data_IF_642575513333
#
_entry.id   IF_642575513333
#
_cell.length_a   1.000
_cell.length_b   1.000
_cell.length_c   1.000
_cell.angle_alpha   90.00
_cell.angle_beta   90.00
_cell.angle_gamma   90.00
#
_symmetry.space_group_name_H-M   'P 1'
#
loop_
_entity.id
_entity.type
_entity.pdbx_description
1 polymer ?
#
# COMPACT_ATOMS: atom_id res chain seq x y z
N UNK A 1 7.46 17.75 -14.15
CA UNK A 1 7.63 17.66 -12.73
C UNK A 1 8.43 16.04 -12.18
N UNK A 2 9.12 16.55 -11.50
CA UNK A 2 10.51 15.60 -11.00
C UNK A 2 9.78 14.61 -9.35
N UNK A 3 10.51 13.49 -9.71
CA UNK A 3 10.02 12.30 -8.42
C UNK A 3 11.35 13.05 -7.46
N UNK A 4 10.73 13.53 -5.99
CA UNK A 4 11.32 12.84 -4.82
C UNK A 4 12.17 12.02 -4.52
N UNK A 5 13.51 12.79 -5.10
CA UNK A 5 14.60 11.48 -4.09
C UNK A 5 14.59 10.58 -3.37
N UNK A 6 14.21 10.99 -2.17
CA UNK A 6 14.00 10.22 -0.95
C UNK A 6 13.22 9.24 -1.09
N UNK A 7 12.47 9.86 -1.73
CA UNK A 7 11.02 9.00 -1.69
C UNK A 7 11.02 7.47 -2.56
N UNK A 8 11.81 8.01 -3.93
CA UNK A 8 12.11 6.81 -4.93
C UNK A 8 13.01 6.20 -4.44
N UNK A 9 13.89 6.68 -3.21
CA UNK A 9 15.18 5.88 -2.66
C UNK A 9 14.65 4.67 -1.35
N UNK A 10 13.56 5.49 -0.73
CA UNK A 10 13.31 4.53 0.39
C UNK A 10 12.10 3.16 -0.18
N UNK A 11 10.88 3.79 -1.68
CA UNK A 11 10.62 3.05 -2.15
C UNK A 11 10.94 1.70 -2.45
N UNK A 12 12.54 1.85 -3.20
CA UNK A 12 13.32 0.76 -3.87
C UNK A 12 14.09 0.30 -2.81
N UNK A 13 14.38 0.99 -1.87
CA UNK A 13 14.81 0.10 -0.14
C UNK A 13 13.64 -1.18 -0.26
N UNK A 14 12.66 -0.63 -0.18
CA UNK A 14 11.62 -1.44 0.37
C UNK A 14 11.29 -2.66 -0.47
N UNK A 15 11.42 -2.45 -2.05
CA UNK A 15 11.47 -3.42 -3.00
C UNK A 15 12.35 -4.30 -2.79
N UNK A 16 13.73 -3.78 -2.61
CA UNK A 16 14.70 -4.81 -2.53
C UNK A 16 14.90 -5.75 -1.19
N UNK A 17 14.18 -5.29 -0.67
CA UNK A 17 14.30 -5.66 1.16
C UNK A 17 13.22 -7.11 0.99
N UNK A 18 12.42 -7.39 -0.48
CA UNK A 18 11.14 -8.24 -0.47
C UNK A 18 12.05 -9.42 -1.40
N UNK A 19 13.49 -9.35 -1.61
CA UNK A 19 13.59 -10.31 -2.24
C UNK A 19 13.32 -11.10 -3.24
N UNK A 20 11.89 -10.72 -4.13
CA UNK A 20 11.52 -10.91 -5.22
C UNK A 20 12.60 -11.30 -7.00
N UNK A 21 12.97 -10.22 -6.93
CA UNK A 21 13.65 -10.17 -8.03
C UNK A 21 15.47 -9.70 -7.17
N UNK A 22 16.30 -9.26 -8.55
CA UNK A 22 18.03 -8.89 -8.57
C UNK A 22 17.33 -7.64 -7.71
N UNK A 23 18.38 -6.79 -6.98
CA UNK A 23 18.60 -5.42 -6.64
C UNK A 23 17.93 -4.47 -7.92
N UNK A 24 17.29 -3.59 -7.37
CA UNK A 24 16.96 -2.46 -8.21
C UNK A 24 17.63 -1.34 -7.90
N UNK A 25 18.40 -0.45 -8.63
CA UNK A 25 18.85 0.57 -7.92
C UNK A 25 17.99 1.99 -8.58
N UNK A 26 17.33 1.86 -10.07
CA UNK A 26 16.15 2.72 -10.34
C UNK A 26 14.83 2.64 -10.35
N UNK A 27 14.02 3.39 -10.69
CA UNK A 27 12.86 3.43 -10.98
C UNK A 27 12.43 3.08 -11.87
N UNK A 28 13.11 2.93 -13.08
CA UNK A 28 12.73 2.65 -14.15
C UNK A 28 12.56 1.47 -14.31
N UNK A 29 13.68 0.61 -13.59
CA UNK A 29 14.02 -0.82 -13.95
C UNK A 29 12.54 -1.77 -13.47
N UNK A 30 11.83 -0.69 -12.66
CA UNK A 30 10.85 -1.41 -12.11
C UNK A 30 9.35 -1.80 -13.41
N UNK A 31 9.45 -0.95 -14.79
CA UNK A 31 8.44 -0.92 -16.22
C UNK A 31 8.34 -1.86 -16.42
N UNK A 32 9.38 -2.81 -16.27
CA UNK A 32 8.85 -3.74 -17.22
C UNK A 32 7.41 -4.97 -16.24
N UNK A 33 7.38 -4.56 -15.41
CA UNK A 33 6.41 -4.58 -13.88
C UNK A 33 6.45 -6.16 -13.57
N UNK A 34 7.52 -7.14 -14.10
CA UNK A 34 7.89 -8.20 -13.55
C UNK A 34 7.99 -8.43 -11.89
N UNK A 35 8.50 -7.21 -11.33
CA UNK A 35 8.65 -6.79 -10.11
C UNK A 35 7.60 -7.13 -9.27
N UNK A 36 6.18 -5.90 -9.66
CA UNK A 36 5.28 -5.88 -9.30
C UNK A 36 4.39 -7.32 -9.10
N UNK A 37 4.14 -7.86 -10.28
CA UNK A 37 3.55 -8.84 -10.15
C UNK A 37 4.34 -9.98 -9.15
N UNK A 38 5.37 -10.34 -8.92
CA UNK A 38 6.02 -11.04 -7.82
C UNK A 38 5.91 -10.44 -6.66
N UNK A 39 5.77 -9.27 -6.78
CA UNK A 39 5.49 -8.72 -5.11
C UNK A 39 3.29 -8.78 -4.94
N UNK A 40 2.92 -8.99 -6.19
CA UNK A 40 1.51 -9.04 -5.69
C UNK A 40 0.74 -10.46 -5.30
N UNK A 41 1.70 -11.56 -6.30
CA UNK A 41 2.13 -12.96 -5.77
C UNK A 41 2.28 -13.35 -4.17
N UNK A 42 3.58 -12.68 -3.66
CA UNK A 42 3.93 -12.55 -2.74
C UNK A 42 2.76 -11.92 -1.40
N UNK A 43 1.80 -10.73 -1.42
CA UNK A 43 1.27 -10.59 -1.24
C UNK A 43 -0.51 -11.34 -0.96
N UNK A 44 -1.01 -12.29 -1.96
CA UNK A 44 -1.86 -13.21 -1.98
C UNK A 44 -1.21 -14.37 -1.28
N UNK A 45 0.29 -14.83 -1.17
CA UNK A 45 0.27 -16.29 -1.34
C UNK A 45 0.17 -16.75 -2.35
N UNK A 46 -0.41 -16.90 -3.32
CA UNK A 46 -0.26 -17.31 -4.71
C UNK A 46 0.34 -17.41 -6.10
N UNK A 47 1.16 -18.34 -6.78
CA UNK A 47 1.60 -18.11 -8.02
C UNK A 47 0.65 -17.84 -9.35
N UNK A 48 0.05 -16.99 -9.56
CA UNK A 48 -1.52 -16.80 -10.60
C UNK A 48 -0.26 -16.00 -11.02
N UNK A 49 0.55 -14.86 -10.50
CA UNK A 49 1.44 -13.67 -11.65
C UNK A 49 2.59 -14.74 -12.84
N UNK A 50 2.99 -16.32 -12.28
CA UNK A 50 3.68 -17.01 -13.08
C UNK A 50 3.39 -16.79 -14.39
N UNK A 51 1.63 -16.93 -14.98
CA UNK A 51 1.87 -16.78 -16.14
C UNK A 51 1.44 -15.90 -17.11
N UNK A 52 1.26 -14.88 -15.91
CA UNK A 52 0.98 -13.32 -16.90
C UNK A 52 2.27 -13.05 -17.06
N UNK A 53 3.19 -13.32 -16.52
CA UNK A 53 4.64 -12.87 -16.31
C UNK A 53 5.23 -12.90 -17.70
N UNK A 54 5.17 -14.29 -18.62
CA UNK A 54 5.14 -14.45 -19.91
C UNK A 54 4.64 -13.35 -21.11
N UNK A 55 3.45 -12.96 -21.12
CA UNK A 55 3.11 -11.62 -21.55
C UNK A 55 3.36 -10.53 -21.88
N UNK A 56 2.95 -10.03 -22.61
CA UNK A 56 3.58 -8.22 -22.74
C UNK A 56 3.43 -7.62 -21.81
N UNK A 57 4.09 -6.28 -21.79
CA UNK A 57 4.36 -5.48 -20.51
C UNK A 57 2.70 -4.55 -20.38
N UNK A 58 2.07 -4.27 -21.70
CA UNK A 58 0.77 -3.32 -21.79
C UNK A 58 -0.08 -4.68 -20.46
N UNK A 59 -0.33 -5.77 -20.78
CA UNK A 59 -0.98 -6.94 -19.90
C UNK A 59 -0.69 -7.45 -18.66
N UNK A 60 1.02 -7.29 -18.59
CA UNK A 60 1.62 -7.64 -17.56
C UNK A 60 0.80 -6.04 -16.32
N UNK A 61 0.94 -4.99 -17.11
CA UNK A 61 0.70 -3.94 -16.30
C UNK A 61 -1.21 -3.97 -16.59
N UNK A 62 -1.42 -4.08 -17.37
CA UNK A 62 -3.05 -4.51 -16.79
C UNK A 62 -3.61 -5.19 -15.68
N UNK A 63 -2.80 -6.27 -15.41
CA UNK A 63 -2.77 -7.42 -14.08
C UNK A 63 -2.61 -6.46 -12.86
N UNK A 64 -1.17 -5.39 -12.84
CA UNK A 64 -1.17 -4.81 -12.07
C UNK A 64 -2.26 -3.62 -11.67
N UNK A 65 -2.46 -3.24 -12.29
CA UNK A 65 -3.59 -2.50 -12.27
C UNK A 65 -4.95 -2.83 -12.00
N UNK A 66 -5.54 -4.15 -12.24
CA UNK A 66 -6.15 -4.75 -12.14
C UNK A 66 -6.59 -5.14 -10.24
N UNK A 67 -5.17 -5.77 -9.98
CA UNK A 67 -4.85 -5.67 -8.68
C UNK A 67 -5.29 -4.55 -7.71
N UNK A 68 -4.84 -3.71 -8.00
CA UNK A 68 -4.71 -2.32 -7.31
C UNK A 68 -6.17 -1.55 -7.39
N UNK A 69 -7.00 -2.10 -8.27
CA UNK A 69 -8.19 -1.33 -8.30
C UNK A 69 -9.22 -2.01 -7.65
N UNK A 70 -9.12 -3.54 -7.62
CA UNK A 70 -9.59 -4.54 -7.11
C UNK A 70 -9.28 -4.18 -5.07
N UNK A 71 -8.49 -3.94 -4.46
CA UNK A 71 -7.77 -3.92 -3.65
C UNK A 71 -8.39 -2.47 -3.20
N UNK A 72 -8.59 -1.22 -3.73
CA UNK A 72 -9.07 -0.34 -3.35
C UNK A 72 -10.48 0.07 -2.26
N UNK A 73 -10.49 1.14 -1.15
CA UNK A 73 -11.69 1.25 -0.71
C UNK A 73 -12.92 1.74 -1.62
N UNK A 74 -12.86 1.74 -2.56
CA UNK A 74 -13.80 2.09 -3.48
C UNK A 74 -13.68 1.67 -4.65
N UNK A 75 -14.11 0.27 -4.71
CA UNK A 75 -13.59 -0.55 -6.23
C UNK A 75 -14.60 0.41 -7.15
N UNK A 76 -15.64 1.00 -7.01
CA UNK A 76 -16.62 1.42 -7.91
C UNK A 76 -16.21 2.82 -8.22
N UNK A 77 -15.18 3.38 -8.08
CA UNK A 77 -14.47 4.83 -9.08
C UNK A 77 -13.68 3.59 -10.54
N UNK A 78 -14.56 4.79 -11.91
CA UNK A 78 -14.22 4.12 -13.21
C UNK A 78 -12.64 4.58 -13.22
N UNK A 79 -12.03 5.22 -12.65
CA UNK A 79 -10.42 5.75 -12.63
C UNK A 79 -9.34 4.85 -12.21
N UNK A 80 -8.37 4.17 -12.76
CA UNK A 80 -7.55 3.98 -12.33
C UNK A 80 -6.41 4.96 -12.00
N UNK A 81 -6.25 4.73 -10.44
CA UNK A 81 -4.87 5.27 -10.10
C UNK A 81 -3.40 5.39 -10.47
N UNK A 82 -3.70 4.75 -11.36
CA UNK A 82 -2.07 4.12 -12.65
C UNK A 82 -2.76 4.46 -13.31
N UNK A 83 -1.87 5.53 -14.37
CA UNK A 83 -2.23 5.24 -16.01
C UNK A 83 -1.06 4.48 -16.83
N UNK A 84 -1.67 3.74 -17.43
CA UNK A 84 -0.89 2.77 -18.29
C UNK A 84 -0.35 2.73 -19.33
N UNK A 85 -0.71 4.10 -20.18
CA UNK A 85 0.13 5.12 -21.09
C UNK A 85 1.26 5.89 -20.18
N UNK A 86 1.28 6.54 -18.98
CA UNK A 86 2.42 6.90 -18.44
C UNK A 86 3.42 5.82 -18.08
N UNK A 87 2.89 4.72 -17.73
CA UNK A 87 3.87 3.90 -16.82
C UNK A 87 4.61 3.40 -18.36
N UNK A 88 4.20 3.03 -19.85
CA UNK A 88 4.60 2.81 -21.06
C UNK A 88 5.54 3.76 -21.42
N UNK A 89 5.09 4.68 -21.27
CA UNK A 89 6.23 5.99 -21.62
C UNK A 89 7.12 6.15 -20.44
N UNK A 90 7.59 5.24 -19.60
CA UNK A 90 8.70 5.65 -18.50
C UNK A 90 8.69 6.43 -17.80
N UNK A 91 7.64 6.93 -17.27
CA UNK A 91 7.41 7.74 -16.02
C UNK A 91 7.71 6.89 -14.83
N UNK A 92 8.77 7.79 -14.52
CA UNK A 92 8.91 7.20 -12.48
C UNK A 92 8.01 7.86 -11.95
N UNK A 93 7.22 8.69 -11.97
CA UNK A 93 6.27 9.39 -11.16
C UNK A 93 5.75 8.09 -11.29
N UNK A 94 4.56 7.83 -12.39
CA UNK A 94 3.82 6.12 -12.21
C UNK A 94 4.11 5.26 -11.49
N UNK A 95 5.50 4.76 -11.80
CA UNK A 95 6.02 3.52 -11.28
C UNK A 95 6.46 4.12 -10.07
N UNK A 96 6.69 4.64 -9.17
CA UNK A 96 6.73 5.27 -8.01
C UNK A 96 5.18 5.21 -7.32
N UNK A 97 3.93 5.79 -8.17
CA UNK A 97 3.23 5.72 -7.59
C UNK A 97 2.42 4.44 -6.97
N UNK A 98 2.93 3.55 -8.29
CA UNK A 98 2.36 2.12 -8.15
C UNK A 98 3.08 1.26 -7.63
N UNK A 99 4.35 1.82 -6.79
CA UNK A 99 5.44 1.25 -5.51
C UNK A 99 4.63 1.39 -4.77
N UNK A 100 4.65 2.75 -4.27
CA UNK A 100 4.13 2.94 -3.30
C UNK A 100 2.09 2.48 -2.83
N UNK A 101 1.35 2.62 -3.46
CA UNK A 101 0.31 1.58 -3.20
C UNK A 101 0.55 -0.09 -3.04
N UNK A 102 1.13 -0.69 -4.05
CA UNK A 102 2.05 -1.94 -3.64
C UNK A 102 2.50 -1.83 -2.25
N UNK A 103 3.21 -1.02 -1.71
CA UNK A 103 3.76 -1.05 -0.23
C UNK A 103 2.97 -0.73 1.07
N UNK A 104 1.41 0.21 0.67
CA UNK A 104 0.37 0.11 1.50
C UNK A 104 -0.22 -0.91 1.28
N UNK A 105 -0.74 -1.74 0.06
CA UNK A 105 -1.38 -2.75 0.61
C UNK A 105 -0.57 -4.17 0.98
N UNK A 106 0.84 -4.02 1.16
CA UNK A 106 1.63 -5.13 1.57
C UNK A 106 1.31 -5.20 2.81
N UNK A 107 1.60 -3.73 3.26
CA UNK A 107 1.39 -3.51 4.64
C UNK A 107 -0.12 -3.95 5.60
N UNK A 108 -1.04 -3.62 4.84
CA UNK A 108 -2.41 -4.01 5.79
C UNK A 108 -3.28 -5.06 4.99
N UNK A 109 -2.45 -5.90 4.05
CA UNK A 109 -3.14 -7.03 3.73
C UNK A 109 -2.41 -8.23 4.63
N UNK A 110 -0.79 -7.96 4.85
CA UNK A 110 -0.03 -8.87 5.74
C UNK A 110 -0.75 -9.82 6.49
N UNK A 111 -0.28 -10.91 6.92
CA UNK A 111 -0.94 -11.66 8.45
C UNK A 111 -0.08 -11.59 8.97
N UNK A 112 1.69 -11.66 8.87
CA UNK A 112 2.56 -11.39 9.98
C UNK A 112 3.26 -9.85 9.43
N UNK A 113 3.59 -9.34 10.57
CA UNK A 113 4.54 -8.30 10.66
C UNK A 113 5.73 -8.62 10.07
N UNK A 114 5.60 -7.44 9.38
CA UNK A 114 7.52 -7.68 8.56
C UNK A 114 8.07 -6.87 9.65
N UNK A 115 9.21 -7.30 9.51
CA UNK A 115 10.64 -6.51 9.95
C UNK A 115 11.41 -5.75 9.62
N UNK A 116 10.91 -4.48 10.26
CA UNK A 116 11.32 -2.81 9.90
C UNK A 116 12.63 -3.06 10.42
N UNK A 117 13.60 -3.65 11.43
CA UNK A 117 14.66 -3.18 12.16
C UNK A 117 15.40 -3.49 11.09
N UNK A 118 15.65 -3.90 9.68
CA UNK A 118 16.47 -4.11 8.93
C UNK A 118 16.40 -2.75 7.95
N UNK A 119 15.89 -1.59 8.14
CA UNK A 119 15.89 -0.27 7.38
C UNK A 119 16.79 0.68 8.33
N UNK A 120 17.58 1.36 7.58
CA UNK A 120 18.15 2.39 8.46
C UNK A 120 17.08 3.17 8.61
N UNK A 121 17.47 4.05 9.98
CA UNK A 121 16.19 4.58 10.43
C UNK A 121 15.63 6.10 9.43
N UNK A 122 16.52 6.51 8.69
CA UNK A 122 16.16 7.24 7.77
C UNK A 122 15.24 6.99 6.84
N UNK A 123 15.14 5.75 6.08
CA UNK A 123 14.05 4.92 5.32
C UNK A 123 13.29 4.48 6.31
N UNK A 124 13.24 3.43 7.27
CA UNK A 124 11.82 4.04 7.77
C UNK A 124 11.05 5.39 8.16
N UNK A 125 11.89 6.02 8.26
CA UNK A 125 11.06 7.49 8.66
C UNK A 125 10.22 7.87 7.26
N UNK A 126 11.16 7.57 6.04
CA UNK A 126 10.31 8.10 4.73
C UNK A 126 9.20 7.24 5.05
N UNK A 127 9.45 5.82 4.89
CA UNK A 127 8.22 4.93 4.86
C UNK A 127 7.55 4.95 5.49
N UNK A 128 7.52 5.66 6.77
CA UNK A 128 6.42 5.88 7.51
C UNK A 128 5.14 7.04 7.37
N UNK A 129 6.36 7.99 6.95
CA UNK A 129 5.61 9.12 6.18
C UNK A 129 4.99 8.94 5.17
N UNK A 130 5.20 7.99 3.84
CA UNK A 130 4.89 7.49 2.96
C UNK A 130 3.37 6.59 3.17
N UNK A 131 3.36 5.79 3.83
CA UNK A 131 2.30 4.82 4.45
C UNK A 131 1.22 6.13 5.45
N UNK A 132 1.98 6.62 5.96
CA UNK A 132 0.93 7.31 6.62
C UNK A 132 0.32 8.79 5.67
N UNK A 133 0.75 8.66 4.36
CA UNK A 133 0.01 9.65 3.58
C UNK A 133 -1.03 8.77 3.19
N UNK A 134 -0.68 7.69 2.36
CA UNK A 134 -2.18 6.97 2.23
C UNK A 134 -2.76 6.28 2.77
N UNK A 135 -2.98 6.82 3.91
CA UNK A 135 -3.65 5.93 5.14
C UNK A 135 -4.45 7.31 5.11
N UNK A 136 -4.10 8.20 4.98
CA UNK A 136 -5.17 9.73 5.42
C UNK A 136 -5.73 10.12 4.16
N UNK A 137 -5.44 9.94 3.07
CA UNK A 137 -6.26 10.31 2.23
C UNK A 137 -6.72 9.05 0.81
N UNK A 138 -6.48 8.24 1.55
CA UNK A 138 -7.63 6.98 0.49
C UNK A 138 -9.12 6.92 0.44
N UNK A 139 -9.84 7.84 1.31
CA UNK A 139 -11.01 7.86 1.25
C UNK A 139 -11.46 9.23 0.59
N UNK A 140 -10.24 9.84 -0.04
CA UNK A 140 -10.12 11.39 -0.75
C UNK A 140 -10.36 10.86 -2.56
N UNK A 141 -11.62 11.98 -2.47
CA UNK A 141 -12.06 12.04 -4.33
C UNK A 141 -10.62 12.13 -4.73
N UNK A 142 -9.44 13.00 -4.41
CA UNK A 142 -8.83 13.33 -5.22
C UNK A 142 -7.47 12.87 -4.91
N UNK A 143 -7.46 11.26 -3.99
CA UNK A 143 -6.54 10.29 -4.07
C UNK A 143 -5.24 10.58 -5.34
N UNK A 144 -5.17 10.42 -6.65
CA UNK A 144 -4.46 10.38 -7.64
C UNK A 144 -3.95 11.80 -7.70
N UNK A 145 -4.21 12.87 -7.83
CA UNK A 145 -3.59 14.16 -7.68
C UNK A 145 -2.72 14.65 -6.33
N UNK A 146 -3.32 13.96 -5.00
CA UNK A 146 -2.78 13.78 -3.92
C UNK A 146 -1.36 12.62 -3.46
N UNK A 147 -1.55 12.05 -4.41
CA UNK A 147 -0.67 11.06 -4.71
C UNK A 147 0.70 11.61 -5.23
N UNK A 148 0.29 12.44 -7.09
CA UNK A 148 1.40 12.85 -7.25
C UNK A 148 2.25 14.16 -6.81
N UNK A 149 1.04 14.65 -6.34
CA UNK A 149 1.19 15.73 -5.86
C UNK A 149 2.80 15.62 -4.29
N UNK A 150 2.00 14.62 -3.57
CA UNK A 150 3.02 13.93 -2.59
C UNK A 150 3.98 13.26 -3.42
N UNK A 151 4.27 12.57 -4.38
CA UNK A 151 5.70 11.87 -4.77
C UNK A 151 6.34 12.89 -5.60
N UNK A 152 6.00 14.31 -5.85
CA UNK A 152 6.60 15.48 -7.07
C UNK A 152 7.38 15.99 -5.34
N UNK A 153 8.80 16.37 -6.02
CA UNK A 153 9.69 17.55 -5.44
C UNK A 153 8.72 18.88 -5.80
N UNK A 154 8.49 19.55 -4.56
CA UNK A 154 8.00 20.96 -4.40
C UNK A 154 8.99 21.66 -5.42
N UNK A 155 8.89 22.39 -6.49
CA UNK A 155 9.25 23.93 -6.77
C UNK A 155 9.81 24.53 -5.82
N UNK A 156 11.36 24.52 -5.54
CA UNK A 156 11.84 25.59 -4.80
C UNK A 156 11.61 27.46 -5.16
N UNK A 157 11.01 28.02 -4.02
CA UNK A 157 11.24 28.98 -4.83
C UNK A 157 12.16 29.98 -5.09
N UNK A 158 12.81 30.35 -6.57
CA UNK A 158 14.49 30.65 -6.45
C UNK A 158 14.56 31.92 -5.13
N UNK A 159 15.61 32.39 -4.97
CA UNK A 159 15.60 32.92 -3.66
C UNK A 159 16.23 34.14 -4.75
N UNK A 160 15.33 35.27 -5.15
CA UNK A 160 14.58 36.84 -5.90
C UNK A 160 14.94 37.32 -4.80
N UNK A 161 16.27 38.36 -4.72
CA UNK A 161 16.71 39.32 -3.73
C UNK A 161 15.42 40.33 -3.85
N UNK A 162 14.93 40.91 -2.84
CA UNK A 162 14.51 41.99 -2.85
C UNK A 162 14.57 42.46 -1.24
N UNK A 163 15.61 43.96 -1.59
CA UNK A 163 15.49 44.97 -0.47
C UNK A 163 14.22 45.59 -0.09
N UNK A 164 13.93 46.32 0.96
CA UNK A 164 12.97 46.78 1.28
C UNK A 164 12.04 46.96 2.10
N UNK A 165 11.84 47.35 3.49
CA UNK A 165 11.74 48.74 3.83
C UNK A 165 11.61 48.88 5.89
N UNK A 166 12.34 49.07 6.49
CA UNK A 166 12.13 49.68 7.42
C UNK A 166 10.71 50.64 7.94
N UNK A 167 10.03 50.17 8.85
CA UNK A 167 9.35 50.38 9.72
C UNK A 167 9.06 50.73 11.13
N UNK A 168 8.72 51.32 12.27
CA UNK A 168 8.90 51.03 13.78
C UNK A 168 7.53 50.65 14.67
N UNK A 169 7.14 50.05 15.34
CA UNK A 169 6.71 50.31 16.27
C UNK A 169 5.00 50.41 16.39
N UNK A 170 4.00 49.29 17.68
CA UNK A 170 4.93 49.57 18.92
C UNK A 170 4.09 48.43 19.72
N UNK A 171 4.24 48.14 21.15
CA UNK A 171 4.73 47.11 21.76
C UNK A 171 3.26 46.83 22.32
N UNK A 172 2.54 45.59 21.69
CA UNK A 172 1.44 44.96 22.35
C UNK A 172 1.61 43.87 23.62
N UNK A 173 1.79 44.26 24.90
CA UNK A 173 1.73 42.92 26.06
C UNK A 173 0.53 42.06 25.86
N UNK A 174 0.56 40.83 25.87
CA UNK A 174 -0.44 39.64 26.03
C UNK A 174 0.50 39.00 26.63
N UNK A 175 0.06 38.74 28.09
CA UNK A 175 0.46 37.26 28.29
C UNK A 175 0.37 36.01 28.39
N UNK A 176 1.13 35.38 27.79
CA UNK A 176 1.13 33.70 27.50
C UNK A 176 0.70 33.17 28.47
N UNK A 177 -0.74 32.96 28.35
CA UNK A 177 -1.46 31.93 29.46
C UNK A 177 -0.68 30.30 28.86
N UNK A 178 0.29 30.35 29.11
CA UNK A 178 0.51 28.69 28.81
C UNK A 178 -0.38 27.76 29.50
N UNK A 179 -1.29 27.17 28.73
CA UNK A 179 -2.23 25.69 29.28
C UNK A 179 -1.79 24.69 29.19
N UNK A 180 -0.61 24.15 30.10
CA UNK A 180 -0.39 22.58 30.39
C UNK A 180 -1.09 21.85 30.26
N UNK A 181 -1.64 21.11 29.48
CA UNK A 181 -1.72 19.50 29.16
C UNK A 181 -1.34 18.72 29.95
N UNK A 182 -1.98 18.16 31.06
CA UNK A 182 -1.53 17.34 32.13
C UNK A 182 -1.28 15.69 30.72
N UNK A 183 -0.52 15.61 31.09
CA UNK A 183 -0.03 13.94 30.21
C UNK A 183 -0.49 12.74 30.14
N UNK A 184 -1.75 12.66 29.82
CA UNK A 184 -2.75 11.51 30.62
C UNK A 184 -2.02 10.17 29.98
N UNK A 185 -1.83 9.12 31.43
CA UNK A 185 -1.31 7.93 31.27
C UNK A 185 -2.25 7.32 30.61
N UNK A 186 -1.97 6.80 29.60
CA UNK A 186 -2.62 5.86 28.64
C UNK A 186 -2.79 4.59 29.27
N UNK A 187 -3.99 3.92 29.85
CA UNK A 187 -4.01 2.77 30.48
C UNK A 187 -4.01 1.90 29.60
N UNK A 188 -3.33 0.78 29.75
CA UNK A 188 -3.19 -0.20 28.77
C UNK A 188 -4.25 -1.27 28.69
N UNK A 189 -4.29 -1.99 27.49
CA UNK A 189 -5.17 -3.12 26.94
C UNK A 189 -3.47 -3.60 27.24
N UNK A 190 -3.75 -5.46 27.55
CA UNK A 190 -2.53 -6.07 27.40
C UNK A 190 -2.34 -6.74 26.18
N UNK A 191 -1.01 -6.22 25.25
CA UNK A 191 -0.08 -7.52 24.77
C UNK A 191 0.98 -6.95 24.10
N UNK A 192 2.23 -7.52 24.89
CA UNK A 192 3.06 -6.39 23.53
C UNK A 192 4.34 -5.75 24.67
N UNK A 193 5.06 -6.74 25.83
CA UNK A 193 5.60 -6.05 26.34
C UNK A 193 7.05 -5.57 25.24
N UNK A 194 7.54 -4.68 25.38
CA UNK A 194 9.12 -3.43 24.73
C UNK A 194 8.96 -2.32 25.05
N UNK A 195 8.60 -1.87 26.32
CA UNK A 195 8.92 -0.12 26.90
C UNK A 195 9.99 -0.33 27.75
N UNK A 196 10.19 -1.60 27.93
CA UNK A 196 11.70 -1.20 28.88
C UNK A 196 12.74 -1.74 28.32
N UNK A 197 13.13 -0.91 27.37
CA UNK A 197 14.29 -1.23 26.49
C UNK A 197 14.43 0.12 25.82
N UNK A 198 15.29 1.51 26.30
CA UNK A 198 16.11 2.48 26.01
C UNK A 198 16.32 2.59 24.30
N UNK A 199 15.83 1.68 23.39
CA UNK A 199 15.60 1.68 21.93
C UNK A 199 14.77 3.46 21.19
N UNK A 200 15.12 4.05 20.84
CA UNK A 200 14.28 5.21 20.10
C UNK A 200 12.98 4.23 19.45
N UNK A 201 11.82 4.77 19.81
CA UNK A 201 10.19 4.60 18.71
C UNK A 201 11.36 3.99 17.19
N UNK A 202 10.23 2.88 16.91
CA UNK A 202 10.47 3.07 15.48
C UNK A 202 9.75 3.79 14.63
N UNK A 203 10.03 4.58 13.47
CA UNK A 203 8.89 5.35 12.91
C UNK A 203 7.80 4.53 12.18
N UNK A 204 8.07 3.14 11.94
CA UNK A 204 7.33 2.46 11.67
C UNK A 204 6.43 1.99 12.45
N UNK A 205 7.44 1.63 13.57
CA UNK A 205 5.91 1.11 14.69
C UNK A 205 5.32 2.00 15.30
N UNK A 206 5.27 3.30 15.05
CA UNK A 206 4.51 4.18 15.39
C UNK A 206 3.31 4.51 14.73
N UNK A 207 3.57 4.41 13.25
CA UNK A 207 2.73 4.67 12.43
C UNK A 207 1.79 2.70 12.66
N UNK A 208 2.54 2.25 12.11
CA UNK A 208 1.49 0.74 12.75
C UNK A 208 0.91 0.21 13.74
N UNK A 209 1.24 0.81 14.89
CA UNK A 209 0.40 1.08 15.80
C UNK A 209 -0.62 1.74 16.25
N UNK A 210 -0.86 2.64 15.07
CA UNK A 210 -1.87 3.61 15.30
C UNK A 210 -3.59 3.22 14.98
N UNK A 211 -4.50 3.66 15.84
CA UNK A 211 -5.58 2.65 16.01
C UNK A 211 -6.37 3.04 14.58
N UNK A 212 -5.78 3.78 13.82
CA UNK A 212 -6.38 3.90 12.37
C UNK A 212 -5.54 2.94 11.56
N UNK A 213 -4.61 2.48 11.35
CA UNK A 213 -3.98 1.46 10.73
C UNK A 213 -4.27 0.06 11.09
N UNK A 214 -4.36 -0.30 12.53
CA UNK A 214 -4.86 -1.29 13.09
C UNK A 214 -6.36 -1.58 12.24
N UNK A 215 -7.29 -0.60 12.82
CA UNK A 215 -8.78 -0.89 12.36
C UNK A 215 -8.52 -1.07 11.02
N UNK A 216 -8.02 -0.61 10.41
CA UNK A 216 -7.44 -0.56 8.22
C UNK A 216 -7.38 -2.09 8.27
N UNK A 217 -6.34 -2.66 9.01
CA UNK A 217 -5.84 -4.27 8.17
C UNK A 217 -6.79 -4.83 9.42
N UNK A 218 -7.56 -4.45 9.82
CA UNK A 218 -8.55 -5.64 10.57
C UNK A 218 -9.95 -5.62 9.82
N UNK A 219 -10.33 -4.53 9.89
CA UNK A 219 -10.98 -4.29 8.08
C UNK A 219 -11.11 -4.95 7.11
N UNK A 220 -10.01 -5.26 6.63
CA UNK A 220 -9.20 -5.67 5.12
C UNK A 220 -9.35 -7.29 5.44
N UNK A 221 -8.71 -7.99 6.58
CA UNK A 221 -9.02 -9.03 6.51
C UNK A 221 -10.29 -10.07 6.71
N UNK A 222 -10.46 -8.93 7.35
CA UNK A 222 -12.43 -9.51 7.39
C UNK A 222 -12.92 -9.36 6.27
N UNK A 223 -12.67 -8.29 5.58
CA UNK A 223 -13.50 -8.47 3.95
C UNK A 223 -12.52 -10.05 3.19
N UNK A 224 -11.42 -10.27 3.08
CA UNK A 224 -10.87 -11.05 2.76
C UNK A 224 -11.28 -12.33 3.00
N UNK A 225 -11.69 -12.39 4.45
CA UNK A 225 -12.59 -13.96 4.95
C UNK A 225 -13.56 -13.92 4.52
N UNK A 226 -14.58 -12.82 4.41
CA UNK A 226 -15.98 -13.07 3.99
C UNK A 226 -15.70 -13.33 2.34
N UNK A 227 -15.02 -12.78 1.59
CA UNK A 227 -15.06 -13.28 0.02
C UNK A 227 -14.44 -14.61 -0.07
N UNK A 228 -13.44 -15.50 0.69
CA UNK A 228 -13.01 -16.49 0.81
C UNK A 228 -14.16 -17.41 1.11
N UNK A 229 -14.94 -16.91 2.16
CA UNK A 229 -16.17 -17.83 2.63
C UNK A 229 -16.91 -17.93 1.31
N UNK A 230 -17.62 -16.77 0.63
CA UNK A 230 -18.68 -17.12 -0.18
C UNK A 230 -18.10 -17.66 -1.55
N UNK A 231 -16.58 -17.24 -1.96
CA UNK A 231 -15.90 -18.46 -3.00
C UNK A 231 -16.02 -20.17 -2.71
N UNK A 232 -16.08 -20.70 -1.57
CA UNK A 232 -15.80 -21.68 -0.81
C UNK A 232 -17.80 -22.26 -1.21
N UNK A 233 -18.43 -21.27 -0.72
CA UNK A 233 -20.08 -21.37 -0.85
C UNK A 233 -20.40 -21.74 -2.30
N UNK A 234 -20.08 -21.12 -3.31
CA UNK A 234 -20.12 -21.65 -4.56
C UNK A 234 -19.16 -22.65 -4.89
N UNK A 235 -18.41 -22.98 -4.55
CA UNK A 235 -17.27 -24.48 -5.02
C UNK A 235 -18.58 -25.45 -4.29
N UNK A 236 -19.01 -25.05 -3.09
CA UNK A 236 -19.29 -26.26 -2.35
C UNK A 236 -20.94 -26.41 -3.36
N UNK A 237 -21.41 -25.27 -3.87
CA UNK A 237 -23.08 -25.45 -4.48
C UNK A 237 -22.78 -26.12 -6.11
N UNK A 238 -21.75 -25.92 -6.67
CA UNK A 238 -20.99 -25.97 -7.81
C UNK A 238 -20.61 -27.97 -7.89
N UNK A 239 -20.29 -28.39 -6.53
CA UNK A 239 -19.85 -29.49 -5.97
C UNK A 239 -21.20 -30.43 -5.98
N UNK A 240 -21.94 -30.11 -5.28
CA UNK A 240 -23.37 -30.67 -5.08
C UNK A 240 -24.27 -30.58 -6.20
N UNK A 241 -24.09 -29.81 -7.49
CA UNK A 241 -24.73 -30.11 -8.69
C UNK A 241 -24.52 -30.95 -9.52
N UNK A 242 -22.64 -31.21 -8.91
CA UNK A 242 -22.36 -32.31 -10.24
C UNK A 242 -22.15 -33.58 -9.56
N UNK A 243 -22.31 -33.72 -8.22
CA UNK A 243 -22.48 -34.83 -7.38
C UNK A 243 -24.12 -35.67 -8.29
N UNK A 244 -25.22 -34.15 -8.11
CA UNK A 244 -25.97 -34.52 -8.50
C UNK A 244 -26.39 -35.43 -9.86
N UNK A 245 -25.41 -34.41 -10.59
CA UNK A 245 -25.62 -35.00 -12.11
C UNK A 245 -24.84 -36.18 -11.89
N UNK A 246 -24.24 -36.64 -11.28
CA UNK A 246 -22.95 -38.15 -11.51
C UNK A 246 -24.09 -39.43 -11.42
N UNK A 247 -24.93 -38.48 -9.58
CA UNK A 247 -26.07 -39.36 -9.61
C UNK A 247 -27.06 -39.93 -10.40
N UNK A 248 -27.79 -38.86 -11.22
CA UNK A 248 -28.65 -39.35 -12.12
C UNK A 248 -27.89 -39.93 -13.16
N UNK A 249 -26.56 -40.14 -13.88
CA UNK A 249 -26.21 -41.01 -14.53
C UNK A 249 -25.61 -42.04 -14.20
N UNK A 250 -25.23 -42.70 -12.78
CA UNK A 250 -25.17 -43.84 -12.26
C UNK A 250 -26.64 -44.77 -12.56
N UNK A 251 -27.44 -44.17 -12.11
CA UNK A 251 -29.46 -44.44 -12.07
C UNK A 251 -29.55 -45.06 -13.58
N UNK A 252 -28.82 -43.93 -14.69
CA UNK A 252 -29.50 -43.95 -15.69
C UNK A 252 -28.67 -45.49 -16.27
N UNK A 253 -27.69 -45.58 -16.00
CA UNK A 253 -26.69 -46.65 -16.09
C UNK A 253 -27.18 -48.01 -15.51
N UNK A 254 -27.27 -48.19 -14.34
CA UNK A 254 -27.92 -49.39 -13.64
C UNK A 254 -28.96 -49.82 -14.17
N UNK A 255 -29.95 -48.59 -14.67
CA UNK A 255 -31.25 -49.26 -15.42
C UNK A 255 -31.39 -49.35 -16.86
N UNK A 256 -29.93 -49.40 -17.19
CA UNK A 256 -29.84 -50.12 -18.67
C UNK A 256 -28.62 -51.35 -18.62
N UNK A 257 -28.32 -51.57 -17.43
CA UNK A 257 -27.54 -53.39 -17.25
C UNK A 257 -28.47 -53.74 -16.59
N UNK A 258 -29.43 -53.70 -16.26
CA UNK A 258 -30.50 -54.73 -15.67
C UNK A 258 -31.89 -54.74 -17.02
#
# INVERSE_FOLDING_TARGET
MTLHATRAAALLSWVNSLHVASPVEAVLQLQDCSVFIKIIDSIHGTDEGQQILQQPVPERLKFVCSFLQKNRKHPSSPECLVSVQKVIEGSELELAKTTMLLLYHSTVGSRSPRDWGQFEYKIQAELAVILKFVLDHEDGLNLNEDLENFLQKAPVPSPCSSTVSEELSPPSHQAKREVRFLELQKVASSSGNNFLSGSPASPMGDILQTPQFQMRRLKKQLADERNNRDELELELAENRKLLTEKGRHLVRWRARCE
#
